data_IF_101949331818
#
_entry.id   IF_101949331818
#
_cell.length_a   1.000
_cell.length_b   1.000
_cell.length_c   1.000
_cell.angle_alpha   90.00
_cell.angle_beta   90.00
_cell.angle_gamma   90.00
#
_symmetry.space_group_name_H-M   'P 1'
#
loop_
_entity.id
_entity.type
_entity.pdbx_description
1 polymer ?
#
# COMPACT_ATOMS: atom_id res chain seq x y z
N UNK A 1 -59.57 5.55 -44.94
CA UNK A 1 -59.58 5.01 -43.11
C UNK A 1 -58.69 3.81 -44.06
N UNK A 2 -57.37 2.87 -43.24
CA UNK A 2 -57.26 3.36 -42.16
C UNK A 2 -55.50 2.44 -41.84
N UNK A 3 -54.55 3.18 -42.00
CA UNK A 3 -53.50 2.84 -40.74
C UNK A 3 -53.13 1.26 -40.48
N UNK A 4 -52.12 0.94 -41.23
CA UNK A 4 -51.40 -0.47 -40.14
C UNK A 4 -49.63 0.61 -40.05
N UNK A 5 -49.84 0.50 -38.17
CA UNK A 5 -48.53 1.39 -37.73
C UNK A 5 -47.75 0.61 -37.60
N UNK A 6 -46.10 0.52 -37.84
CA UNK A 6 -44.89 0.54 -37.30
C UNK A 6 -45.33 -0.47 -35.98
N UNK A 7 -44.55 -1.68 -35.98
CA UNK A 7 -43.81 -2.58 -34.82
C UNK A 7 -42.77 -2.88 -35.22
N UNK A 8 -41.68 -1.91 -35.64
CA UNK A 8 -39.97 -2.40 -35.63
C UNK A 8 -39.61 -2.98 -34.10
N UNK A 9 -39.52 -3.83 -33.43
CA UNK A 9 -39.44 -4.12 -32.10
C UNK A 9 -37.60 -3.58 -32.19
N UNK A 10 -37.33 -2.42 -31.09
CA UNK A 10 -36.61 -1.90 -30.46
C UNK A 10 -35.38 -2.84 -29.42
N UNK A 11 -35.03 -3.21 -28.70
CA UNK A 11 -34.49 -3.83 -28.04
C UNK A 11 -33.89 -4.86 -27.40
N UNK A 12 -33.24 -5.50 -27.52
CA UNK A 12 -31.90 -4.77 -26.08
C UNK A 12 -30.36 -4.87 -26.95
N UNK A 13 -29.85 -3.35 -27.16
CA UNK A 13 -28.59 -3.43 -27.08
C UNK A 13 -27.70 -3.01 -25.83
N UNK A 14 -28.31 -3.34 -24.82
CA UNK A 14 -27.76 -2.81 -23.40
C UNK A 14 -26.73 -3.78 -22.70
N UNK A 15 -27.55 -5.64 -23.06
CA UNK A 15 -27.03 -6.38 -22.47
C UNK A 15 -25.31 -6.97 -23.44
N UNK A 16 -24.97 -6.34 -24.17
CA UNK A 16 -23.54 -6.37 -24.68
C UNK A 16 -22.27 -5.57 -24.13
N UNK A 17 -22.62 -4.83 -23.68
CA UNK A 17 -21.18 -3.62 -23.46
C UNK A 17 -20.75 -4.52 -21.97
N UNK A 18 -21.97 -5.05 -20.66
CA UNK A 18 -21.14 -5.20 -19.76
C UNK A 18 -19.84 -6.82 -19.83
N UNK A 19 -20.67 -7.32 -20.80
CA UNK A 19 -20.02 -8.92 -21.08
C UNK A 19 -18.88 -8.64 -21.72
N UNK A 20 -18.90 -7.72 -22.66
CA UNK A 20 -17.34 -7.37 -23.74
C UNK A 20 -16.49 -6.64 -22.74
N UNK A 21 -16.72 -5.13 -21.71
CA UNK A 21 -15.78 -5.10 -20.87
C UNK A 21 -15.33 -6.47 -19.88
N UNK A 22 -15.74 -6.79 -19.55
CA UNK A 22 -15.34 -8.26 -18.22
C UNK A 22 -14.54 -8.73 -19.81
N UNK A 23 -15.22 -9.81 -20.52
CA UNK A 23 -14.09 -10.51 -21.70
C UNK A 23 -13.03 -9.64 -21.89
N UNK A 24 -12.73 -7.72 -21.86
CA UNK A 24 -11.45 -7.95 -22.17
C UNK A 24 -10.62 -7.98 -20.65
N UNK A 25 -11.41 -6.95 -19.69
CA UNK A 25 -10.50 -7.79 -18.43
C UNK A 25 -9.77 -9.26 -17.98
N UNK A 26 -11.11 -10.24 -18.51
CA UNK A 26 -10.73 -11.68 -17.72
C UNK A 26 -9.23 -12.00 -18.03
N UNK A 27 -7.97 -11.57 -18.86
CA UNK A 27 -6.71 -12.06 -18.20
C UNK A 27 -6.03 -11.26 -16.99
N UNK A 28 -6.66 -10.03 -17.05
CA UNK A 28 -5.90 -9.52 -15.79
C UNK A 28 -6.98 -9.90 -14.17
N UNK A 29 -8.14 -10.37 -14.39
CA UNK A 29 -8.81 -10.67 -13.11
C UNK A 29 -8.30 -12.23 -13.07
N UNK A 30 -7.91 -12.75 -14.22
CA UNK A 30 -7.25 -14.07 -13.64
C UNK A 30 -6.13 -14.18 -13.11
N UNK A 31 -5.27 -13.45 -13.75
CA UNK A 31 -3.83 -13.26 -13.08
C UNK A 31 -3.98 -12.85 -11.70
N UNK A 32 -4.59 -11.41 -11.13
CA UNK A 32 -5.15 -10.71 -9.83
C UNK A 32 -6.02 -12.25 -8.68
N UNK A 33 -6.75 -12.59 -8.63
CA UNK A 33 -7.08 -13.81 -8.27
C UNK A 33 -6.01 -14.80 -7.84
N UNK A 34 -5.73 -15.32 -9.18
CA UNK A 34 -4.31 -16.02 -8.67
C UNK A 34 -3.71 -15.52 -7.21
N UNK A 35 -2.93 -14.52 -7.81
CA UNK A 35 -1.81 -13.73 -6.91
C UNK A 35 -2.50 -13.62 -5.50
N UNK A 36 -3.75 -12.84 -5.58
CA UNK A 36 -4.23 -12.62 -4.35
C UNK A 36 -4.10 -13.78 -3.53
N UNK A 37 -5.30 -14.86 -3.73
CA UNK A 37 -5.34 -16.48 -3.56
C UNK A 37 -4.13 -16.74 -2.75
N UNK A 38 -2.76 -16.81 -3.37
CA UNK A 38 -1.46 -17.39 -3.32
C UNK A 38 -1.17 -16.86 -2.36
N UNK A 39 -1.00 -15.51 -2.00
CA UNK A 39 -0.18 -14.84 -1.14
C UNK A 39 -1.48 -14.94 -0.19
N UNK A 40 -2.49 -14.60 0.01
CA UNK A 40 -3.68 -14.54 1.09
C UNK A 40 -3.25 -16.22 1.73
N UNK A 41 -3.33 -17.24 1.39
CA UNK A 41 -2.73 -18.29 1.72
C UNK A 41 -1.16 -18.26 2.26
N UNK A 42 -0.68 -17.89 1.97
CA UNK A 42 0.99 -18.34 2.89
C UNK A 42 0.66 -17.27 4.26
N UNK A 43 0.09 -15.63 4.17
CA UNK A 43 -0.58 -14.62 5.20
C UNK A 43 -1.02 -15.52 6.09
N UNK A 44 -1.95 -16.17 6.18
CA UNK A 44 -3.20 -16.67 6.58
C UNK A 44 -2.03 -17.91 7.51
N UNK A 45 -2.21 -18.96 7.12
CA UNK A 45 -1.51 -20.10 7.04
C UNK A 45 -0.08 -19.54 8.30
N UNK A 46 0.75 -18.72 7.72
CA UNK A 46 1.97 -18.74 8.42
C UNK A 46 1.55 -17.83 9.79
N UNK A 47 0.29 -16.62 10.18
CA UNK A 47 -0.16 -16.05 10.53
C UNK A 47 -0.74 -16.90 11.74
N UNK A 48 -1.83 -17.94 11.39
CA UNK A 48 -2.20 -19.02 12.37
C UNK A 48 -1.20 -19.86 12.77
N UNK A 49 -0.68 -20.38 12.04
CA UNK A 49 0.44 -21.54 12.72
C UNK A 49 1.58 -20.45 13.75
N UNK A 50 1.57 -19.90 13.64
CA UNK A 50 2.51 -18.63 14.91
C UNK A 50 1.30 -18.34 15.75
N UNK A 51 0.66 -17.79 15.71
CA UNK A 51 -0.70 -18.14 16.99
C UNK A 51 -0.57 -19.48 17.94
N UNK A 52 -0.37 -20.38 16.65
CA UNK A 52 -0.73 -21.55 17.40
C UNK A 52 0.77 -22.35 18.25
N UNK A 53 1.94 -21.91 17.45
CA UNK A 53 3.20 -22.49 18.64
C UNK A 53 3.56 -21.33 18.98
N UNK A 54 3.57 -20.12 19.00
CA UNK A 54 4.24 -19.17 20.10
C UNK A 54 3.26 -18.35 20.71
N UNK A 55 1.96 -18.37 20.25
CA UNK A 55 0.92 -17.42 20.95
C UNK A 55 0.62 -16.23 20.80
N UNK A 56 0.38 -15.10 21.43
CA UNK A 56 0.37 -13.67 20.97
C UNK A 56 0.28 -13.25 22.53
N UNK A 57 1.56 -12.34 21.63
CA UNK A 57 2.34 -11.16 22.37
C UNK A 57 1.72 -10.40 23.23
N UNK A 58 1.94 -10.13 24.64
CA UNK A 58 1.31 -9.20 25.45
C UNK A 58 0.81 -7.97 25.11
N UNK A 59 1.83 -7.32 24.46
CA UNK A 59 1.53 -6.03 23.16
C UNK A 59 0.26 -5.60 22.80
N UNK A 60 -0.69 -6.44 23.25
CA UNK A 60 -1.78 -6.20 22.70
C UNK A 60 -2.80 -5.33 23.29
N UNK A 61 -2.83 -5.25 24.58
CA UNK A 61 -3.98 -4.32 25.65
C UNK A 61 -3.04 -2.68 25.08
N UNK A 62 -2.03 -2.21 25.21
CA UNK A 62 -1.85 -0.65 24.90
C UNK A 62 -2.19 -0.41 23.66
N UNK A 63 -2.43 -1.35 22.46
CA UNK A 63 -2.40 -0.31 20.83
C UNK A 63 -4.21 -1.15 20.86
N UNK A 64 -4.90 -1.85 21.41
CA UNK A 64 -6.19 -2.00 21.21
C UNK A 64 -7.07 -1.98 22.85
N UNK A 65 -7.02 -0.90 23.40
CA UNK A 65 -7.72 -0.79 24.58
C UNK A 65 -9.05 -1.30 24.39
N UNK A 66 -9.96 -1.16 23.19
CA UNK A 66 -10.80 -1.24 23.26
C UNK A 66 -11.49 -2.37 22.43
N UNK A 67 -10.46 -3.48 22.15
CA UNK A 67 -10.93 -4.31 21.68
C UNK A 67 -11.35 -4.87 20.13
N UNK A 68 -11.33 -3.94 19.64
CA UNK A 68 -12.03 -3.43 18.22
C UNK A 68 -10.97 -4.47 17.29
N UNK A 69 -9.92 -5.36 17.32
CA UNK A 69 -9.42 -6.14 16.52
C UNK A 69 -9.98 -7.37 17.07
N UNK A 70 -10.58 -8.01 17.85
CA UNK A 70 -11.33 -9.00 18.34
C UNK A 70 -12.64 -8.70 19.27
N UNK A 71 -13.64 -9.09 18.58
CA UNK A 71 -15.17 -8.78 18.77
C UNK A 71 -15.41 -9.93 18.52
N UNK A 72 -15.09 -11.31 17.94
CA UNK A 72 -15.75 -12.69 17.76
C UNK A 72 -15.52 -13.39 18.85
N UNK A 73 -14.84 -13.21 19.96
CA UNK A 73 -14.70 -14.32 20.87
C UNK A 73 -13.12 -15.52 20.43
N UNK A 74 -12.52 -16.38 20.92
CA UNK A 74 -11.60 -16.71 20.80
C UNK A 74 -11.22 -17.77 19.57
N UNK A 75 -12.07 -18.30 18.83
CA UNK A 75 -12.34 -18.53 17.08
C UNK A 75 -12.07 -17.61 16.06
N UNK A 76 -13.49 -16.65 16.21
CA UNK A 76 -13.25 -15.52 15.45
C UNK A 76 -12.10 -14.53 15.61
N UNK A 77 -11.73 -14.44 16.26
CA UNK A 77 -10.36 -13.55 16.96
C UNK A 77 -9.16 -13.88 16.54
N UNK A 78 -8.78 -15.48 16.26
CA UNK A 78 -7.92 -16.00 15.78
C UNK A 78 -8.08 -16.06 14.33
N UNK A 79 -8.85 -16.43 13.68
CA UNK A 79 -9.21 -16.05 11.97
C UNK A 79 -8.61 -14.77 11.64
N UNK A 80 -9.39 -13.62 11.85
CA UNK A 80 -8.95 -12.32 11.37
C UNK A 80 -7.63 -11.86 12.19
N UNK A 81 -7.09 -12.18 13.24
CA UNK A 81 -5.54 -11.69 13.67
C UNK A 81 -4.82 -11.58 12.53
N UNK A 82 -4.24 -12.30 11.62
CA UNK A 82 -3.46 -11.83 10.18
C UNK A 82 -4.54 -10.42 9.83
N UNK A 83 -5.16 -9.82 10.14
CA UNK A 83 -5.69 -8.62 9.46
C UNK A 83 -5.44 -7.59 10.16
N UNK A 84 -6.16 -7.79 12.15
CA UNK A 84 -6.11 -6.89 12.79
C UNK A 84 -5.09 -6.64 13.92
N UNK A 85 -4.21 -5.89 13.19
CA UNK A 85 -2.93 -5.40 14.21
C UNK A 85 -2.63 -4.08 14.11
N UNK A 86 -2.28 -3.80 14.82
CA UNK A 86 -1.35 -2.07 15.27
C UNK A 86 -2.19 -1.12 14.17
N UNK A 87 -1.82 -0.57 13.28
CA UNK A 87 -2.98 1.30 12.83
C UNK A 87 -4.34 0.23 12.24
N UNK A 88 -4.86 -1.13 12.58
CA UNK A 88 -6.13 -1.31 12.26
C UNK A 88 -6.66 -0.73 13.46
N UNK A 89 -6.26 -0.27 14.53
CA UNK A 89 -6.91 0.56 15.40
C UNK A 89 -6.95 1.38 15.42
N UNK A 90 -6.45 2.22 14.86
CA UNK A 90 -6.65 3.63 14.00
C UNK A 90 -7.59 3.81 13.29
N UNK A 91 -7.56 3.23 12.14
CA UNK A 91 -8.37 2.83 11.10
C UNK A 91 -10.01 2.63 11.85
N UNK A 92 -9.92 1.42 12.29
CA UNK A 92 -11.61 1.16 12.64
C UNK A 92 -11.92 1.89 14.37
N UNK A 93 -10.84 2.66 14.51
CA UNK A 93 -11.44 3.73 15.87
C UNK A 93 -12.38 4.90 14.82
N UNK A 94 -11.46 5.76 13.78
CA UNK A 94 -11.54 6.76 12.69
C UNK A 94 -13.06 6.51 12.46
N UNK A 95 -13.03 5.10 11.91
CA UNK A 95 -14.10 4.40 11.54
C UNK A 95 -15.80 4.68 12.39
N UNK A 96 -15.43 4.18 13.76
CA UNK A 96 -16.57 4.20 14.63
C UNK A 96 -16.66 5.75 15.26
N UNK A 97 -16.00 6.58 15.73
CA UNK A 97 -15.61 7.75 16.26
C UNK A 97 -15.46 9.18 15.65
N UNK A 98 -14.74 8.62 14.25
CA UNK A 98 -14.20 9.98 13.78
C UNK A 98 -12.73 10.55 14.84
N UNK A 99 -12.49 11.57 14.11
CA UNK A 99 -11.38 12.49 14.68
C UNK A 99 -11.59 13.38 16.12
N UNK A 100 -10.32 13.51 16.45
CA UNK A 100 -9.47 13.99 17.57
C UNK A 100 -8.74 14.34 17.35
N UNK A 101 -8.44 15.62 18.26
CA UNK A 101 -6.91 16.69 18.27
C UNK A 101 -6.04 15.54 18.67
N UNK A 102 -5.86 14.14 18.41
CA UNK A 102 -4.80 13.26 18.79
C UNK A 102 -4.22 12.68 17.77
N UNK A 103 -3.50 11.57 17.69
CA UNK A 103 -2.95 11.04 16.83
C UNK A 103 -3.45 10.44 15.40
N UNK A 104 -5.31 10.27 15.27
CA UNK A 104 -5.87 10.01 14.44
C UNK A 104 -5.80 10.81 13.59
N UNK A 105 -5.38 11.92 13.21
CA UNK A 105 -4.94 13.36 12.72
C UNK A 105 -4.04 12.55 11.09
N UNK A 106 -3.07 11.85 11.65
CA UNK A 106 -2.42 10.95 10.67
C UNK A 106 -3.07 10.06 9.89
N UNK A 107 -3.78 9.64 10.30
CA UNK A 107 -4.54 8.66 9.08
C UNK A 107 -5.83 9.53 8.68
N UNK A 108 -5.31 9.26 7.10
CA UNK A 108 -6.49 10.17 6.25
C UNK A 108 -7.54 9.59 5.84
N UNK A 109 -8.84 10.21 5.70
CA UNK A 109 -10.78 10.28 5.96
C UNK A 109 -10.38 9.05 4.81
N UNK A 110 -10.09 8.74 3.65
CA UNK A 110 -11.23 8.22 2.43
C UNK A 110 -10.86 6.69 3.03
N UNK A 111 -10.34 6.10 3.63
CA UNK A 111 -10.18 4.54 3.70
C UNK A 111 -11.24 4.39 4.99
N UNK A 112 -11.12 5.12 6.19
CA UNK A 112 -11.97 4.85 7.33
C UNK A 112 -13.64 5.03 7.29
N UNK A 113 -13.53 6.20 6.09
CA UNK A 113 -14.66 6.79 5.40
C UNK A 113 -15.48 5.54 4.72
N UNK A 114 -14.71 4.52 4.31
CA UNK A 114 -15.31 3.70 3.47
C UNK A 114 -15.47 2.44 4.19
N UNK A 115 -14.80 2.15 5.22
CA UNK A 115 -14.94 1.06 6.38
C UNK A 115 -15.95 1.76 7.22
N UNK A 116 -16.23 2.99 7.19
CA UNK A 116 -17.94 2.92 8.43
C UNK A 116 -19.05 2.68 7.29
N UNK A 117 -19.22 3.21 6.20
CA UNK A 117 -20.32 2.86 5.40
C UNK A 117 -20.95 1.47 4.95
N UNK A 118 -19.34 1.15 4.21
CA UNK A 118 -19.50 -0.65 4.48
C UNK A 118 -19.63 -1.41 5.52
N UNK A 119 -19.13 -1.14 7.13
CA UNK A 119 -19.57 -1.78 7.81
C UNK A 119 -21.00 -1.35 8.47
N UNK A 120 -21.75 -0.29 7.93
CA UNK A 120 -23.12 -0.32 8.18
C UNK A 120 -23.46 -1.32 8.06
N UNK A 121 -23.65 -1.76 6.81
CA UNK A 121 -24.32 -2.60 5.97
C UNK A 121 -23.87 -4.23 5.76
N UNK A 122 -22.37 -4.21 6.74
CA UNK A 122 -22.22 -6.08 6.96
C UNK A 122 -22.02 -5.56 8.74
N UNK A 123 -22.46 -5.34 9.42
CA UNK A 123 -22.34 -5.23 10.77
C UNK A 123 -21.37 -5.66 11.55
N UNK A 124 -20.47 -5.12 10.82
CA UNK A 124 -18.83 -5.29 11.26
C UNK A 124 -18.01 -4.35 10.89
N UNK A 125 -17.34 -3.00 10.94
CA UNK A 125 -16.21 -2.49 10.92
C UNK A 125 -15.07 -3.53 10.55
N UNK A 126 -14.86 -4.09 11.21
CA UNK A 126 -13.50 -4.59 10.96
C UNK A 126 -13.80 -5.78 9.73
N UNK A 127 -14.97 -6.47 9.33
CA UNK A 127 -15.40 -7.67 8.27
C UNK A 127 -15.33 -6.73 7.24
N UNK A 128 -16.22 -5.59 7.28
CA UNK A 128 -15.91 -4.53 6.47
C UNK A 128 -14.42 -3.96 5.67
N UNK A 129 -13.76 -3.70 6.66
CA UNK A 129 -12.53 -3.30 6.52
C UNK A 129 -11.62 -4.37 5.94
N UNK A 130 -11.28 -5.76 6.12
CA UNK A 130 -10.63 -6.92 5.57
C UNK A 130 -11.63 -7.34 4.10
N UNK A 131 -12.74 -6.96 4.14
CA UNK A 131 -13.57 -7.67 2.66
C UNK A 131 -13.13 -6.49 1.21
N UNK A 132 -13.25 -5.12 2.26
CA UNK A 132 -12.40 -4.22 1.44
C UNK A 132 -11.44 -4.05 0.70
N UNK A 133 -10.13 -4.19 1.63
CA UNK A 133 -8.77 -4.61 1.88
C UNK A 133 -8.45 -5.64 0.39
N UNK A 134 -9.40 -6.87 0.59
CA UNK A 134 -8.77 -7.75 -0.14
C UNK A 134 -9.88 -7.60 -1.85
N UNK A 135 -10.89 -6.56 -1.70
CA UNK A 135 -11.52 -6.30 -2.93
C UNK A 135 -10.73 -5.15 -3.51
N UNK A 136 -10.36 -4.72 -2.72
CA UNK A 136 -9.57 -2.74 -3.29
C UNK A 136 -7.73 -3.70 -3.93
N UNK A 137 -7.39 -4.67 -3.15
CA UNK A 137 -6.25 -5.46 -3.61
C UNK A 137 -6.28 -5.89 -5.01
N UNK A 138 -7.36 -6.88 -4.88
CA UNK A 138 -7.79 -7.27 -6.00
C UNK A 138 -7.83 -6.52 -7.47
N UNK A 139 -8.58 -5.56 -7.31
CA UNK A 139 -8.79 -4.62 -8.48
C UNK A 139 -7.05 -3.57 -8.32
N UNK A 140 -6.31 -3.89 -7.54
CA UNK A 140 -4.73 -3.07 -7.72
C UNK A 140 -3.91 -3.64 -8.24
N UNK A 141 -4.26 -5.44 -8.14
CA UNK A 141 -3.41 -6.33 -8.62
C UNK A 141 -4.33 -6.42 -10.53
N UNK A 142 -5.39 -6.37 -10.66
CA UNK A 142 -5.26 -6.42 -11.80
C UNK A 142 -5.08 -5.54 -12.81
N UNK A 143 -5.25 -4.02 -12.15
CA UNK A 143 -4.95 -2.90 -12.79
C UNK A 143 -3.36 -2.72 -12.86
N UNK A 144 -2.30 -3.42 -11.87
CA UNK A 144 -0.75 -3.20 -12.45
C UNK A 144 -0.75 -4.52 -13.49
N UNK A 145 -1.43 -5.41 -13.46
CA UNK A 145 -1.71 -6.95 -14.55
C UNK A 145 -1.66 -5.63 -15.98
N UNK A 146 -2.80 -5.09 -15.98
CA UNK A 146 -3.24 -4.57 -17.41
C UNK A 146 -2.11 -3.55 -17.70
N UNK A 147 -1.44 -2.39 -16.63
CA UNK A 147 -0.25 -2.05 -16.82
C UNK A 147 1.20 -2.09 -17.49
N UNK A 148 1.07 -3.47 -16.32
CA UNK A 148 2.27 -3.44 -16.70
C UNK A 148 2.51 -4.44 -18.57
N UNK A 149 1.63 -4.85 -18.64
CA UNK A 149 0.99 -5.72 -20.07
C UNK A 149 1.46 -4.59 -21.00
N UNK A 150 0.95 -3.33 -21.05
CA UNK A 150 1.04 -2.21 -21.66
C UNK A 150 2.53 -1.68 -21.95
N UNK A 151 3.02 -1.59 -20.57
CA UNK A 151 4.88 -1.40 -20.44
C UNK A 151 5.52 -1.85 -20.63
N UNK A 152 5.35 -3.20 -20.48
CA UNK A 152 6.52 -4.60 -20.40
C UNK A 152 5.90 -5.31 -20.76
N UNK A 153 4.97 -6.07 -21.27
CA UNK A 153 4.58 -6.82 -22.04
C UNK A 153 3.73 -7.66 -21.25
N UNK A 154 3.21 -8.99 -21.72
CA UNK A 154 1.91 -9.85 -20.62
C UNK A 154 2.91 -10.68 -19.88
N UNK A 155 4.09 -11.18 -20.63
CA UNK A 155 5.02 -11.86 -19.84
C UNK A 155 5.26 -11.26 -18.42
N UNK A 156 6.04 -10.46 -18.92
CA UNK A 156 6.12 -9.75 -17.59
C UNK A 156 5.37 -9.00 -16.44
N UNK A 157 3.94 -8.82 -17.38
CA UNK A 157 2.90 -8.42 -16.67
C UNK A 157 2.76 -9.92 -15.23
N UNK A 158 2.68 -10.89 -15.28
CA UNK A 158 2.45 -12.07 -15.02
C UNK A 158 3.44 -11.92 -13.38
N UNK A 159 4.75 -11.57 -13.65
CA UNK A 159 6.16 -11.81 -13.05
C UNK A 159 5.89 -10.22 -12.17
N UNK A 160 5.11 -9.42 -13.04
CA UNK A 160 5.07 -7.91 -11.48
C UNK A 160 3.88 -8.50 -10.68
N UNK A 161 2.67 -8.57 -11.14
CA UNK A 161 1.83 -9.05 -10.35
C UNK A 161 1.97 -10.14 -9.10
N UNK A 162 2.64 -11.25 -9.31
CA UNK A 162 3.15 -12.34 -8.07
C UNK A 162 4.50 -11.83 -7.43
N UNK A 163 5.13 -10.98 -7.92
CA UNK A 163 6.39 -10.27 -7.05
C UNK A 163 5.67 -9.37 -6.29
N UNK A 164 4.67 -8.59 -6.84
CA UNK A 164 3.86 -7.23 -5.89
C UNK A 164 3.41 -8.38 -4.31
N UNK A 165 2.68 -9.67 -5.21
CA UNK A 165 1.75 -9.93 -3.87
C UNK A 165 2.21 -10.88 -3.34
N UNK A 166 3.53 -11.34 -3.34
CA UNK A 166 4.16 -12.05 -2.62
C UNK A 166 5.49 -11.40 -2.15
N UNK A 167 5.38 -10.22 -2.00
CA UNK A 167 6.60 -9.19 -1.32
C UNK A 167 6.24 -8.97 -0.10
N UNK A 168 7.00 -9.19 0.95
CA UNK A 168 6.90 -9.16 2.52
C UNK A 168 6.25 -8.35 3.02
N UNK A 169 6.19 -6.92 2.28
CA UNK A 169 5.13 -5.50 2.42
C UNK A 169 4.12 -5.93 2.48
N UNK A 170 3.72 -7.35 1.76
CA UNK A 170 1.85 -7.61 1.12
C UNK A 170 1.17 -8.01 1.99
N UNK A 171 1.95 -8.14 3.33
CA UNK A 171 0.60 -8.36 4.72
C UNK A 171 -0.18 -6.99 4.47
N UNK A 172 0.67 -5.78 4.19
CA UNK A 172 -0.71 -4.83 4.82
C UNK A 172 -1.40 -4.74 3.80
N UNK A 173 -1.58 -5.32 2.65
CA UNK A 173 -3.14 -5.41 1.90
C UNK A 173 -3.99 -5.95 2.01
N UNK A 174 -3.68 -7.23 3.19
CA UNK A 174 -4.72 -7.71 4.01
C UNK A 174 -5.72 -7.03 5.30
N UNK A 175 -4.41 -6.48 5.87
CA UNK A 175 -4.84 -5.67 7.17
C UNK A 175 -5.81 -4.35 6.81
N UNK A 176 -6.73 -4.44 7.90
CA UNK A 176 -7.77 -3.10 8.01
C UNK A 176 -6.91 -1.59 7.62
N UNK A 177 -6.06 -1.17 6.71
CA UNK A 177 -5.46 -0.44 6.15
C UNK A 177 -5.41 0.19 4.94
N UNK A 178 -4.90 1.27 4.92
CA UNK A 178 -5.43 1.76 3.76
C UNK A 178 -4.78 1.15 2.34
N UNK A 179 -3.30 0.42 2.49
CA UNK A 179 -2.51 0.35 1.30
C UNK A 179 -3.18 -0.42 0.80
N UNK A 180 -4.24 -0.93 0.03
CA UNK A 180 -4.32 -1.41 -0.86
C UNK A 180 -5.40 -0.32 -1.53
N UNK A 181 -6.30 0.20 -1.19
CA UNK A 181 -6.91 1.47 -1.10
C UNK A 181 -5.70 2.44 -2.28
N UNK A 182 -4.79 2.73 -1.64
CA UNK A 182 -4.09 3.77 -1.94
C UNK A 182 -3.06 2.83 -3.43
N UNK A 183 -2.93 1.74 -3.50
CA UNK A 183 -2.77 0.71 -4.88
C UNK A 183 -3.23 0.70 -5.74
N UNK A 184 -4.63 0.68 -5.23
CA UNK A 184 -5.76 0.59 -6.41
C UNK A 184 -5.88 2.16 -7.27
N UNK A 185 -6.09 2.95 -6.55
CA UNK A 185 -6.20 4.38 -6.60
C UNK A 185 -4.89 4.86 -7.20
N UNK A 186 -3.52 4.71 -6.84
CA UNK A 186 -2.43 5.47 -7.53
C UNK A 186 -2.44 4.11 -8.80
N UNK A 187 -2.30 3.08 -9.06
CA UNK A 187 -2.41 2.30 -10.44
C UNK A 187 -3.78 2.70 -11.61
N UNK A 188 -4.38 2.72 -10.69
CA UNK A 188 -5.85 3.20 -11.74
C UNK A 188 -5.13 4.57 -11.97
N UNK A 189 -5.21 5.49 -11.55
CA UNK A 189 -4.71 6.86 -12.15
C UNK A 189 -3.70 7.26 -12.67
N UNK A 190 -2.56 6.18 -13.10
CA UNK A 190 -1.14 5.79 -14.18
C UNK A 190 -2.04 5.33 -15.17
N UNK A 191 -2.80 4.10 -14.56
CA UNK A 191 -3.91 3.39 -16.05
C UNK A 191 -4.49 4.22 -17.00
N UNK A 192 -5.84 5.26 -15.82
CA UNK A 192 -6.28 6.06 -16.60
C UNK A 192 -5.64 6.98 -18.04
N UNK A 193 -4.47 7.57 -17.31
CA UNK A 193 -3.36 8.60 -18.15
C UNK A 193 -2.93 7.89 -19.29
N UNK A 194 -2.41 6.74 -19.19
CA UNK A 194 -2.03 5.55 -20.26
C UNK A 194 -3.04 5.16 -21.33
N UNK A 195 -3.93 5.48 -20.93
CA UNK A 195 -5.51 5.20 -21.76
C UNK A 195 -6.13 6.29 -22.02
N UNK A 196 -5.60 7.48 -22.18
CA UNK A 196 -5.79 9.03 -22.45
C UNK A 196 -7.21 9.34 -21.78
N UNK A 197 -7.52 8.84 -20.62
CA UNK A 197 -9.00 9.04 -19.72
C UNK A 197 -8.65 9.86 -18.61
N UNK A 198 -8.03 10.92 -18.85
CA UNK A 198 -7.67 12.09 -18.06
C UNK A 198 -8.83 12.84 -16.76
N UNK A 199 -10.06 12.41 -16.55
CA UNK A 199 -11.23 12.50 -16.16
C UNK A 199 -10.51 11.53 -15.03
N UNK A 200 -10.77 10.27 -14.72
CA UNK A 200 -10.54 9.60 -14.02
C UNK A 200 -9.13 9.36 -13.64
N UNK A 201 -8.06 9.77 -14.27
CA UNK A 201 -6.85 9.55 -13.82
C UNK A 201 -6.45 10.79 -12.57
N UNK A 202 -7.02 12.06 -13.14
CA UNK A 202 -7.46 13.42 -11.68
C UNK A 202 -8.61 12.97 -10.56
N UNK A 203 -9.17 12.16 -11.31
CA UNK A 203 -10.42 11.71 -9.65
C UNK A 203 -9.70 11.13 -9.12
N UNK A 204 -9.15 9.67 -9.93
CA UNK A 204 -8.47 8.50 -8.64
C UNK A 204 -6.85 9.01 -7.82
N UNK A 205 -6.52 10.39 -8.32
CA UNK A 205 -5.27 10.58 -8.14
C UNK A 205 -5.59 11.72 -7.12
N UNK A 206 -7.06 12.34 -7.22
CA UNK A 206 -7.57 13.19 -5.90
C UNK A 206 -8.03 11.78 -4.69
N UNK A 207 -8.93 10.77 -4.64
CA UNK A 207 -9.23 10.02 -4.14
C UNK A 207 -7.91 8.96 -3.30
N UNK A 208 -6.62 8.93 -4.12
CA UNK A 208 -5.17 8.49 -3.38
C UNK A 208 -4.59 9.33 -2.53
N UNK A 209 -5.11 11.03 -2.58
CA UNK A 209 -4.44 11.74 -2.12
C UNK A 209 -5.49 11.96 -0.71
N UNK A 210 -6.44 11.71 -1.11
CA UNK A 210 -7.62 11.49 0.33
C UNK A 210 -7.06 10.01 1.33
N UNK A 211 -6.40 9.61 0.62
CA UNK A 211 -5.71 7.92 1.75
C UNK A 211 -5.15 8.25 1.96
N UNK A 212 -3.68 9.18 1.76
CA UNK A 212 -2.57 9.35 2.53
C UNK A 212 -1.82 10.68 1.50
N UNK A 213 -1.06 11.72 2.19
CA UNK A 213 -0.45 12.60 1.79
C UNK A 213 0.62 12.22 0.09
N UNK A 214 1.30 10.98 0.39
CA UNK A 214 1.89 10.35 -0.75
C UNK A 214 0.75 10.49 -1.70
N UNK A 215 -0.26 10.75 -1.83
CA UNK A 215 -1.27 10.48 -3.26
C UNK A 215 -1.03 11.84 -4.17
N UNK A 216 -0.81 13.01 -3.16
CA UNK A 216 -0.42 13.81 -4.18
C UNK A 216 1.03 13.77 -4.86
N UNK A 217 1.56 13.31 -4.63
CA UNK A 217 2.76 12.88 -5.42
C UNK A 217 2.46 12.33 -6.85
N UNK A 218 1.31 11.70 -7.10
CA UNK A 218 0.52 11.30 -8.47
C UNK A 218 0.71 11.96 -9.60
N UNK A 219 0.65 13.86 -9.36
CA UNK A 219 0.76 15.13 -9.92
C UNK A 219 2.33 14.54 -10.80
N UNK A 220 3.40 13.97 -10.28
CA UNK A 220 4.54 13.84 -10.55
C UNK A 220 4.64 12.87 -11.92
N UNK A 221 3.90 11.83 -12.01
CA UNK A 221 3.94 10.61 -12.84
C UNK A 221 2.56 11.44 -14.03
N UNK A 222 1.35 12.03 -13.61
CA UNK A 222 0.63 12.42 -14.48
C UNK A 222 1.21 13.43 -15.37
N UNK A 223 1.59 14.45 -15.41
CA UNK A 223 2.49 15.53 -16.01
C UNK A 223 3.55 14.90 -16.68
N UNK A 224 4.29 14.27 -16.37
CA UNK A 224 5.07 13.61 -17.13
C UNK A 224 4.47 12.65 -18.21
N UNK A 225 3.94 11.85 -18.24
CA UNK A 225 3.00 11.02 -19.10
C UNK A 225 1.92 12.26 -19.87
N UNK A 226 1.55 13.36 -19.62
CA UNK A 226 0.96 14.09 -19.80
C UNK A 226 1.84 15.08 -21.18
N UNK A 227 3.19 15.02 -20.56
CA UNK A 227 4.18 16.41 -21.82
C UNK A 227 4.15 15.15 -22.94
N UNK A 228 4.95 13.54 -22.67
CA UNK A 228 5.00 12.54 -23.44
C UNK A 228 3.88 11.88 -24.30
N UNK A 229 2.54 12.35 -23.91
CA UNK A 229 1.40 12.40 -24.43
C UNK A 229 1.22 12.65 -26.69
N UNK A 230 1.18 11.84 -27.25
CA UNK A 230 0.83 12.26 -28.71
C UNK A 230 -0.14 13.70 -28.57
N UNK A 231 -1.07 13.53 -27.83
CA UNK A 231 -1.97 14.70 -28.33
C UNK A 231 -2.07 15.22 -26.75
N UNK A 232 -1.87 16.18 -26.79
CA UNK A 232 -1.96 17.28 -25.43
C UNK A 232 -3.25 18.31 -25.65
N UNK A 233 -4.18 17.98 -24.59
CA UNK A 233 -5.20 19.06 -24.62
C UNK A 233 -5.46 19.73 -23.08
N UNK A 234 -5.80 20.99 -22.86
CA UNK A 234 -4.98 21.86 -21.79
C UNK A 234 -6.48 21.47 -21.24
N UNK A 235 -7.37 21.17 -21.18
CA UNK A 235 -8.39 20.55 -20.19
C UNK A 235 -7.90 19.43 -19.26
N UNK A 236 -6.67 18.63 -19.80
CA UNK A 236 -6.35 17.63 -19.15
C UNK A 236 -5.68 18.10 -18.00
N UNK A 237 -4.70 19.52 -18.14
CA UNK A 237 -4.33 20.06 -16.94
C UNK A 237 -5.12 20.30 -15.41
N UNK A 238 -6.72 20.52 -15.88
CA UNK A 238 -7.61 20.88 -14.51
C UNK A 238 -7.82 19.84 -14.12
N UNK A 239 -7.60 18.44 -14.73
CA UNK A 239 -8.18 17.55 -13.86
C UNK A 239 -6.85 16.61 -13.23
N UNK A 240 -5.69 17.08 -13.71
CA UNK A 240 -4.05 16.81 -12.90
C UNK A 240 -4.66 17.95 -11.32
N UNK A 241 -4.71 19.27 -11.88
CA UNK A 241 -5.08 20.08 -11.05
C UNK A 241 -6.25 19.56 -9.46
N UNK A 242 -7.19 18.21 -9.88
CA UNK A 242 -7.77 17.44 -8.89
C UNK A 242 -6.71 16.85 -7.77
N UNK A 243 -5.70 16.37 -8.28
CA UNK A 243 -4.95 15.48 -7.36
C UNK A 243 -4.50 16.00 -5.95
N UNK A 244 -3.86 17.26 -5.95
CA UNK A 244 -3.96 18.31 -4.76
C UNK A 244 -5.62 18.55 -3.75
N UNK A 245 -6.32 18.33 -4.63
CA UNK A 245 -7.73 18.59 -3.79
C UNK A 245 -8.28 17.70 -3.13
N UNK A 246 -7.80 16.23 -2.84
CA UNK A 246 -8.00 15.42 -2.02
C UNK A 246 -7.16 15.74 -0.47
N UNK A 247 -6.03 16.27 -0.41
CA UNK A 247 -5.46 16.31 0.43
C UNK A 247 -5.79 17.79 1.11
N UNK A 248 -6.29 18.67 0.43
CA UNK A 248 -6.70 20.44 0.79
C UNK A 248 -8.22 20.25 1.16
N UNK A 249 -9.08 18.77 0.93
CA UNK A 249 -10.60 18.33 1.24
C UNK A 249 -10.00 17.96 2.72
N UNK A 250 -9.52 17.23 2.77
CA UNK A 250 -9.46 16.74 4.32
C UNK A 250 -8.66 17.83 5.11
N UNK A 251 -7.43 18.54 5.13
CA UNK A 251 -7.07 19.67 5.45
C UNK A 251 -8.23 20.53 5.93
N UNK A 252 -9.38 20.87 5.03
CA UNK A 252 -10.24 22.36 5.14
C UNK A 252 -11.20 21.54 5.98
N UNK A 253 -11.95 20.22 5.56
CA UNK A 253 -12.21 18.90 6.44
C UNK A 253 -11.63 19.45 8.54
N UNK A 254 -10.71 19.20 8.36
CA UNK A 254 -10.17 19.21 9.84
C UNK A 254 -10.27 20.75 10.21
N UNK A 255 -10.23 21.57 9.62
CA UNK A 255 -10.16 22.86 9.91
C UNK A 255 -11.88 23.36 10.12
N UNK A 256 -12.55 22.77 9.87
CA UNK A 256 -14.15 22.90 9.74
C UNK A 256 -14.54 22.43 10.83
N UNK A 257 -14.17 21.26 10.97
CA UNK A 257 -14.60 20.85 12.49
C UNK A 257 -13.58 21.16 13.60
N UNK A 258 -12.87 22.43 13.58
CA UNK A 258 -12.19 23.24 14.37
C UNK A 258 -10.79 22.38 15.22
N UNK A 259 -10.33 21.54 14.35
CA UNK A 259 -8.55 20.92 13.97
C UNK A 259 -8.33 21.83 13.30
N UNK A 260 -6.51 22.13 13.74
CA UNK A 260 -5.50 22.35 12.69
C UNK A 260 -5.16 21.51 11.46
N UNK A 261 -5.74 22.85 10.62
CA UNK A 261 -5.68 22.24 8.82
C UNK A 261 -4.31 21.14 8.43
N UNK A 262 -3.09 21.66 9.90
CA UNK A 262 -1.88 21.01 9.18
C UNK A 262 -1.46 19.59 10.56
N UNK A 263 -2.69 19.47 11.31
CA UNK A 263 -3.01 18.10 12.30
C UNK A 263 -2.13 17.14 11.19
N UNK A 264 -2.19 17.08 10.69
CA UNK A 264 -1.95 15.38 9.47
C UNK A 264 -0.29 15.45 9.95
N UNK A 265 -0.02 16.70 9.49
CA UNK A 265 1.68 16.61 9.64
C UNK A 265 1.82 16.84 11.00
N UNK A 266 1.89 17.54 11.74
CA UNK A 266 1.46 17.87 13.46
C UNK A 266 2.07 16.42 13.92
N UNK A 267 1.03 15.33 13.77
CA UNK A 267 0.68 14.14 14.65
C UNK A 267 2.03 13.28 13.69
N UNK A 268 2.74 13.38 12.99
CA UNK A 268 4.26 12.77 12.88
C UNK A 268 5.12 12.76 14.29
N UNK A 269 4.89 13.72 14.84
CA UNK A 269 5.73 13.85 16.35
C UNK A 269 5.19 12.99 16.89
N UNK A 270 4.36 12.32 17.07
CA UNK A 270 4.11 11.17 17.78
C UNK A 270 4.52 9.76 17.92
N UNK A 271 5.31 10.25 16.61
CA UNK A 271 6.21 8.69 15.88
C UNK A 271 7.54 9.08 15.78
N UNK A 272 8.13 10.28 16.55
CA UNK A 272 9.24 10.83 17.17
C UNK A 272 9.97 10.82 15.43
N UNK A 273 9.44 11.07 14.26
CA UNK A 273 9.75 11.85 13.02
C UNK A 273 10.12 12.75 12.63
N UNK A 274 11.21 13.17 12.05
CA UNK A 274 11.72 14.62 12.57
C UNK A 274 12.59 14.35 10.94
N UNK A 275 11.95 15.77 10.78
CA UNK A 275 12.40 16.14 8.88
C UNK A 275 13.77 16.08 9.16
N UNK A 276 14.82 15.80 8.34
CA UNK A 276 16.47 15.28 8.22
C UNK A 276 17.08 16.31 6.37
N UNK A 277 15.80 16.31 5.84
CA UNK A 277 16.05 16.58 4.60
C UNK A 277 16.15 15.46 3.42
N UNK A 278 16.11 15.26 2.31
CA UNK A 278 15.42 14.50 1.03
C UNK A 278 16.34 13.05 1.71
N UNK A 279 17.36 13.12 1.91
CA UNK A 279 18.58 11.83 2.21
C UNK A 279 18.65 11.95 3.01
N UNK A 280 18.32 12.41 4.44
CA UNK A 280 18.78 12.03 5.60
C UNK A 280 18.37 11.02 6.55
N UNK A 281 17.14 10.33 6.19
CA UNK A 281 17.13 8.98 6.51
C UNK A 281 17.97 8.01 5.86
N UNK A 282 18.26 8.06 4.65
CA UNK A 282 19.53 7.39 4.12
C UNK A 282 20.72 7.46 4.88
N UNK A 283 21.27 8.22 5.21
CA UNK A 283 22.27 8.93 6.17
C UNK A 283 22.04 7.81 7.79
N UNK A 284 21.36 8.34 8.48
CA UNK A 284 20.64 7.96 9.32
C UNK A 284 20.98 6.52 9.60
N UNK A 285 19.62 6.09 8.63
CA UNK A 285 19.78 4.46 8.52
C UNK A 285 21.42 3.67 8.32
N UNK A 286 21.93 4.09 7.29
CA UNK A 286 23.29 3.74 7.12
C UNK A 286 24.08 3.84 8.15
N UNK A 287 24.18 4.61 9.24
CA UNK A 287 24.51 5.01 10.34
C UNK A 287 23.78 3.59 11.66
N UNK A 288 22.32 3.37 11.82
CA UNK A 288 21.59 2.46 12.35
C UNK A 288 21.90 1.31 12.22
N UNK A 289 22.09 0.96 10.87
CA UNK A 289 22.43 -0.16 10.20
C UNK A 289 24.12 -0.70 10.51
N UNK A 290 24.89 -0.13 10.28
CA UNK A 290 26.18 -0.25 11.17
C UNK A 290 26.21 -0.68 12.39
N UNK A 291 25.09 0.43 13.28
CA UNK A 291 25.34 0.37 15.06
C UNK A 291 24.30 -1.18 15.08
N UNK A 292 23.74 -1.50 14.50
CA UNK A 292 23.19 -3.08 14.78
C UNK A 292 23.67 -4.12 14.24
N UNK A 293 24.72 -4.18 13.55
CA UNK A 293 25.69 -5.02 13.09
C UNK A 293 26.17 -5.32 13.86
N UNK A 294 27.25 -4.16 14.69
CA UNK A 294 28.08 -3.91 15.84
C UNK A 294 27.21 -4.76 16.83
N UNK A 295 26.03 -4.41 17.64
CA UNK A 295 25.05 -4.83 18.56
C UNK A 295 25.07 -6.21 18.33
N UNK A 296 24.72 -7.00 17.17
CA UNK A 296 24.56 -8.29 16.61
C UNK A 296 25.87 -9.20 16.98
N UNK A 297 26.57 -8.52 16.58
CA UNK A 297 28.23 -8.64 16.65
C UNK A 297 28.86 -9.11 18.06
N UNK A 298 28.40 -8.22 18.88
CA UNK A 298 28.54 -8.00 20.18
C UNK A 298 27.71 -9.43 21.03
N UNK A 299 26.80 -9.31 20.48
CA UNK A 299 26.03 -10.79 21.02
C UNK A 299 25.35 -10.54 22.47
N UNK A 300 25.05 -9.03 23.41
CA UNK A 300 24.36 -8.91 24.46
C UNK A 300 23.85 -7.48 24.07
N UNK A 301 22.43 -7.34 24.83
CA UNK A 301 21.81 -6.42 24.78
C UNK A 301 22.78 -5.14 25.40
N UNK A 302 23.31 -5.29 26.35
CA UNK A 302 24.24 -4.37 26.89
C UNK A 302 25.73 -4.44 26.09
N UNK A 303 26.23 -3.39 26.17
CA UNK A 303 26.12 -1.99 26.14
C UNK A 303 25.53 -1.60 24.33
N UNK A 304 25.02 -0.46 24.49
CA UNK A 304 23.85 -0.31 23.23
C UNK A 304 24.66 0.86 22.56
N UNK A 305 25.08 0.29 21.36
CA UNK A 305 25.37 1.22 20.05
C UNK A 305 24.98 2.42 19.39
N UNK A 306 23.60 2.48 19.45
CA UNK A 306 22.81 3.27 18.85
C UNK A 306 21.95 4.02 19.95
N UNK A 307 20.73 5.01 19.62
CA UNK A 307 20.11 5.69 20.20
C UNK A 307 18.85 4.54 20.79
N UNK A 308 18.92 4.92 22.16
CA UNK A 308 17.84 3.82 22.98
C UNK A 308 16.19 3.73 22.48
N UNK A 309 15.45 3.07 22.00
CA UNK A 309 14.43 2.82 21.54
C UNK A 309 13.87 1.86 22.71
N UNK A 310 12.70 1.82 22.92
CA UNK A 310 12.12 1.20 23.88
C UNK A 310 11.97 -0.44 22.81
N UNK A 311 12.13 -1.46 24.10
CA UNK A 311 12.18 -2.78 23.31
C UNK A 311 13.92 -3.25 23.95
N UNK A 312 13.87 -3.83 23.05
CA UNK A 312 15.34 -5.12 23.06
C UNK A 312 15.86 -4.82 22.37
N UNK A 313 17.16 -3.59 22.79
CA UNK A 313 18.51 -3.48 21.83
C UNK A 313 18.63 -4.59 20.37
N UNK A 314 18.76 -5.62 20.71
CA UNK A 314 19.08 -6.80 20.06
C UNK A 314 17.98 -7.19 19.18
N UNK A 315 16.42 -7.03 19.37
CA UNK A 315 15.71 -6.39 18.23
C UNK A 315 15.66 -5.07 17.37
N UNK A 316 15.79 -4.24 18.31
CA UNK A 316 16.01 -3.19 17.61
C UNK A 316 17.28 -2.98 16.06
N UNK A 317 18.30 -4.07 16.39
CA UNK A 317 19.35 -4.30 15.45
C UNK A 317 19.00 -4.70 14.42
N UNK A 318 18.32 -6.24 14.70
CA UNK A 318 17.76 -6.70 13.47
C UNK A 318 16.94 -6.04 12.83
N UNK A 319 15.87 -5.51 13.20
CA UNK A 319 15.52 -3.76 12.64
C UNK A 319 15.92 -3.47 11.89
N UNK A 320 16.71 -2.75 11.92
CA UNK A 320 18.02 -1.50 11.26
C UNK A 320 18.86 -2.48 9.91
N UNK A 321 19.01 -3.44 10.09
CA UNK A 321 19.44 -4.38 9.18
C UNK A 321 18.93 -4.84 8.38
N UNK A 322 17.59 -5.40 8.73
CA UNK A 322 16.48 -5.64 7.94
C UNK A 322 15.66 -4.44 6.84
N UNK A 323 15.51 -3.84 8.01
CA UNK A 323 15.01 -2.09 6.72
C UNK A 323 16.18 -1.58 5.67
N UNK A 324 17.72 -1.84 6.32
CA UNK A 324 18.64 -0.82 5.24
C UNK A 324 18.35 -2.14 4.28
N UNK A 325 17.98 -3.62 4.16
CA UNK A 325 18.49 -4.52 3.30
C UNK A 325 17.34 -4.07 2.34
N UNK A 326 16.06 -3.73 2.75
CA UNK A 326 14.82 -3.29 1.73
C UNK A 326 15.39 -1.82 1.25
N UNK A 327 16.04 -0.95 2.29
CA UNK A 327 16.23 0.21 1.05
C UNK A 327 17.66 -0.08 0.09
N UNK A 328 18.02 -1.03 0.04
CA UNK A 328 18.89 -1.40 -0.97
C UNK A 328 18.34 -2.05 -2.25
N UNK A 329 17.47 -3.03 -1.79
CA UNK A 329 16.34 -3.45 -2.71
C UNK A 329 15.63 -2.45 -3.18
N UNK A 330 14.93 -1.78 -2.45
CA UNK A 330 14.26 -0.88 -2.78
C UNK A 330 14.97 0.10 -3.71
N UNK A 331 16.33 1.04 -4.07
CA UNK A 331 17.15 1.81 -4.53
C UNK A 331 17.31 0.88 -6.20
N UNK A 332 17.84 -0.43 -5.51
CA UNK A 332 18.04 -1.43 -6.74
C UNK A 332 16.99 -1.49 -8.14
N UNK A 333 15.73 -1.85 -7.11
CA UNK A 333 14.81 -1.63 -7.89
C UNK A 333 14.27 -0.13 -8.91
N UNK A 334 14.31 0.77 -8.25
CA UNK A 334 14.24 2.28 -8.36
C UNK A 334 15.06 2.32 -10.17
N UNK A 335 16.78 2.30 -9.60
CA UNK A 335 17.87 2.60 -10.58
C UNK A 335 17.10 1.69 -11.88
N UNK A 336 16.71 0.39 -11.55
CA UNK A 336 16.23 -0.49 -12.69
C UNK A 336 14.97 -0.11 -13.35
N UNK A 337 14.07 0.76 -12.41
CA UNK A 337 12.71 1.65 -13.09
C UNK A 337 13.45 2.85 -13.79
N UNK A 338 14.64 3.67 -13.82
CA UNK A 338 15.26 4.79 -14.57
C UNK A 338 15.61 4.44 -15.68
N UNK A 339 16.14 3.37 -15.48
CA UNK A 339 16.92 2.62 -16.51
C UNK A 339 15.83 2.20 -17.82
N UNK A 340 14.88 1.51 -17.55
CA UNK A 340 13.85 0.79 -18.36
C UNK A 340 12.50 0.81 -18.24
N UNK A 341 12.11 1.83 -17.74
CA UNK A 341 10.52 2.00 -17.76
C UNK A 341 10.45 3.61 -18.24
N UNK A 342 9.60 4.24 -18.69
CA UNK A 342 9.21 5.45 -18.88
C UNK A 342 9.73 6.76 -17.80
N UNK A 343 10.36 7.50 -17.76
CA UNK A 343 10.57 8.56 -16.86
C UNK A 343 9.70 8.91 -15.63
N UNK A 344 8.19 9.09 -16.45
CA UNK A 344 7.01 9.18 -15.14
C UNK A 344 6.89 7.83 -14.41
N UNK A 345 7.32 6.65 -14.28
CA UNK A 345 7.47 5.88 -13.10
C UNK A 345 8.38 5.60 -12.23
N UNK A 346 9.85 6.19 -12.97
CA UNK A 346 10.87 6.72 -11.86
C UNK A 346 10.66 7.59 -11.34
N UNK A 347 10.36 8.89 -11.82
CA UNK A 347 10.14 10.06 -11.29
C UNK A 347 9.05 9.82 -9.82
N UNK A 348 7.97 9.19 -10.41
CA UNK A 348 6.61 8.63 -9.12
C UNK A 348 7.51 7.70 -7.61
N UNK A 349 8.66 6.71 -8.39
CA UNK A 349 8.77 5.84 -7.10
C UNK A 349 9.93 6.50 -6.52
N UNK A 350 10.59 7.55 -7.13
CA UNK A 350 11.74 8.57 -6.58
C UNK A 350 10.93 9.53 -5.55
N UNK A 351 10.13 10.17 -6.05
CA UNK A 351 9.32 10.85 -5.10
C UNK A 351 8.40 10.68 -4.39
N UNK A 352 7.96 9.22 -4.09
CA UNK A 352 7.19 8.99 -3.46
C UNK A 352 8.62 7.94 -1.95
N UNK A 353 9.65 7.85 -2.61
CA UNK A 353 10.39 7.21 -1.81
C UNK A 353 11.45 8.19 -0.83
N UNK A 354 11.25 9.34 -1.51
CA UNK A 354 12.18 10.30 -0.71
C UNK A 354 10.96 10.97 0.35
N UNK A 355 9.72 11.10 0.42
CA UNK A 355 8.53 11.08 1.51
C UNK A 355 9.33 10.57 2.96
N UNK A 356 9.62 9.56 2.99
CA UNK A 356 9.89 8.80 3.96
C UNK A 356 10.96 8.65 4.68
N UNK A 357 11.66 8.97 3.20
CA UNK A 357 13.33 9.17 3.63
C UNK A 357 13.49 10.40 4.41
N UNK A 358 13.25 11.05 3.88
CA UNK A 358 12.97 12.67 4.87
C UNK A 358 12.87 12.80 5.72
N UNK A 359 11.84 12.30 6.26
CA UNK A 359 11.54 12.06 7.90
C UNK A 359 11.80 10.44 9.28
N UNK A 360 13.44 10.46 8.93
CA UNK A 360 13.55 9.23 9.57
C UNK A 360 13.18 9.34 11.46
N UNK A 361 12.97 8.23 11.92
CA UNK A 361 12.44 8.00 13.38
C UNK A 361 13.76 7.07 13.92
N UNK A 362 14.27 8.09 15.26
CA UNK A 362 15.72 8.10 15.76
C UNK A 362 15.92 6.65 16.04
N UNK A 363 16.10 5.85 16.79
CA UNK A 363 16.02 4.67 16.39
C UNK A 363 16.16 3.33 15.73
N UNK A 364 15.14 3.80 14.69
CA UNK A 364 14.54 2.76 13.53
C UNK A 364 14.73 4.14 12.57
N UNK A 365 15.84 4.59 11.36
CA UNK A 365 15.48 5.94 10.75
C UNK A 365 14.19 5.35 9.42
N UNK A 366 14.56 3.93 8.61
CA UNK A 366 13.55 3.57 8.11
C UNK A 366 12.08 2.75 8.30
N UNK A 367 11.87 3.42 9.38
CA UNK A 367 10.55 2.65 10.16
C UNK A 367 9.44 2.90 9.35
N UNK A 368 8.83 1.39 9.10
CA UNK A 368 7.65 1.40 8.23
C UNK A 368 8.20 1.03 6.44
N UNK A 369 9.73 1.14 6.49
CA UNK A 369 10.24 1.29 4.82
C UNK A 369 9.68 0.08 3.91
N UNK A 370 9.22 -0.91 4.37
CA UNK A 370 8.75 -2.60 3.09
C UNK A 370 7.59 -2.32 2.98
N UNK A 371 6.75 -1.53 3.77
CA UNK A 371 5.29 -0.95 3.78
C UNK A 371 4.81 0.05 2.98
N UNK A 372 5.89 1.25 2.87
CA UNK A 372 6.13 1.94 1.86
C UNK A 372 6.67 2.09 0.58
N UNK A 373 7.59 1.04 0.51
CA UNK A 373 7.88 0.15 -1.01
C UNK A 373 6.55 -0.69 -1.46
N UNK A 374 6.08 -1.53 -0.82
CA UNK A 374 4.82 -2.49 -1.28
C UNK A 374 3.43 -1.47 -2.15
N UNK A 375 3.51 -0.39 -2.25
CA UNK A 375 2.79 0.47 -2.46
C UNK A 375 3.30 1.38 -4.09
N UNK A 376 4.34 1.63 -4.32
CA UNK A 376 5.52 1.93 -5.33
C UNK A 376 5.38 0.64 -6.35
N UNK A 377 4.14 0.78 -6.84
CA UNK A 377 3.87 0.08 -8.56
C UNK A 377 5.79 0.03 -9.47
N UNK A 378 6.13 1.30 -9.22
CA UNK A 378 6.74 0.89 -10.64
C UNK A 378 8.03 -0.10 -10.19
N UNK A 379 8.34 -0.06 -8.92
CA UNK A 379 9.06 -0.89 -8.82
C UNK A 379 9.26 -2.56 -9.10
N UNK A 380 7.66 -2.71 -8.60
CA UNK A 380 7.08 -4.22 -9.40
C UNK A 380 7.13 -4.42 -10.91
N UNK A 381 6.84 -3.08 -11.74
CA UNK A 381 6.53 -3.17 -13.10
C UNK A 381 8.19 -3.80 -13.87
N UNK A 382 8.92 -3.32 -13.17
CA UNK A 382 10.21 -3.36 -13.09
C UNK A 382 11.25 -4.56 -12.72
N UNK A 383 10.83 -5.33 -11.71
CA UNK A 383 11.35 -6.12 -11.08
C UNK A 383 10.31 -7.65 -11.83
N UNK A 384 9.18 -7.34 -12.29
CA UNK A 384 8.55 -8.19 -13.46
C UNK A 384 9.12 -8.04 -14.99
N UNK A 385 9.70 -6.89 -15.45
CA UNK A 385 10.53 -6.87 -16.36
C UNK A 385 11.69 -7.91 -16.46
N UNK A 386 12.39 -7.87 -15.42
CA UNK A 386 13.70 -8.03 -15.51
C UNK A 386 13.56 -9.51 -14.99
N UNK A 387 12.60 -10.24 -14.27
CA UNK A 387 12.52 -11.29 -13.94
C UNK A 387 12.48 -12.31 -15.13
N UNK A 388 11.08 -11.70 -16.52
CA UNK A 388 10.89 -12.21 -17.39
C UNK A 388 11.82 -12.17 -18.67
N UNK A 389 12.93 -11.75 -18.47
CA UNK A 389 14.00 -11.67 -19.60
C UNK A 389 15.23 -12.60 -19.31
N UNK A 390 14.60 -13.20 -18.44
CA UNK A 390 15.96 -14.62 -17.65
C UNK A 390 15.50 -15.68 -17.53
N UNK A 391 16.75 -16.88 -17.42
CA UNK A 391 15.70 -17.89 -16.74
C UNK A 391 14.73 -18.13 -15.61
N UNK A 392 13.92 -18.79 -15.73
CA UNK A 392 13.16 -19.31 -15.01
C UNK A 392 13.01 -19.34 -13.80
N UNK A 393 14.35 -19.79 -13.24
CA UNK A 393 14.90 -19.87 -11.74
C UNK A 393 15.13 -18.51 -10.94
N UNK A 394 15.07 -18.10 -11.82
CA UNK A 394 15.71 -16.49 -11.68
C UNK A 394 14.17 -15.83 -10.77
N UNK A 395 12.98 -16.14 -11.63
CA UNK A 395 12.05 -16.10 -11.29
C UNK A 395 11.35 -16.32 -9.97
N UNK A 396 11.30 -17.75 -9.88
CA UNK A 396 11.55 -18.72 -8.87
C UNK A 396 12.24 -18.53 -7.60
N UNK A 397 13.48 -17.99 -7.50
CA UNK A 397 13.96 -17.62 -6.83
C UNK A 397 13.60 -16.50 -5.74
N UNK A 398 13.41 -15.67 -6.44
CA UNK A 398 13.31 -14.14 -6.03
C UNK A 398 11.62 -14.24 -5.17
N UNK A 399 10.71 -14.95 -6.23
CA UNK A 399 9.29 -15.47 -5.55
C UNK A 399 9.53 -16.31 -4.12
N UNK A 400 10.50 -16.75 -4.07
CA UNK A 400 10.71 -17.57 -3.10
C UNK A 400 11.21 -17.28 -1.76
N UNK A 401 12.32 -16.32 -1.56
CA UNK A 401 12.76 -15.12 -1.09
C UNK A 401 11.17 -14.35 -0.98
N UNK A 402 10.77 -13.57 -1.39
CA UNK A 402 9.44 -13.33 -1.27
C UNK A 402 8.40 -13.73 -0.57
N UNK A 403 8.45 -14.77 -0.64
CA UNK A 403 7.03 -15.55 -0.19
C UNK A 403 7.74 -15.91 1.69
N UNK A 404 8.71 -16.40 1.34
CA UNK A 404 9.36 -16.88 2.81
C UNK A 404 9.41 -15.63 3.62
N UNK A 405 10.00 -14.33 3.23
CA UNK A 405 9.63 -13.08 3.75
C UNK A 405 8.17 -12.66 4.27
N UNK A 406 7.27 -13.18 3.36
CA UNK A 406 5.88 -12.40 3.75
C UNK A 406 5.19 -13.84 5.04
N UNK A 407 5.70 -14.49 4.83
CA UNK A 407 5.75 -15.76 6.39
C UNK A 407 6.12 -15.05 6.98
N UNK A 408 7.43 -14.84 6.78
CA UNK A 408 8.10 -14.14 8.37
C UNK A 408 7.37 -12.78 8.64
N UNK A 409 6.92 -12.12 8.16
CA UNK A 409 6.36 -11.22 8.45
C UNK A 409 5.36 -11.47 8.88
N UNK A 410 4.17 -11.72 8.21
CA UNK A 410 2.49 -12.92 8.44
C UNK A 410 2.80 -13.02 10.20
N UNK A 411 4.00 -14.25 10.27
CA UNK A 411 3.35 -14.66 11.38
C UNK A 411 4.02 -13.58 13.09
N UNK A 412 4.97 -12.70 12.74
CA UNK A 412 5.41 -11.49 13.34
C UNK A 412 4.00 -10.47 14.19
N UNK A 413 3.59 -10.23 12.55
CA UNK A 413 2.80 -9.22 12.92
C UNK A 413 1.42 -10.24 13.41
N UNK A 414 1.15 -11.25 13.42
CA UNK A 414 -0.01 -11.73 13.55
C UNK A 414 -0.38 -12.31 15.08
N UNK A 415 1.13 -12.31 15.69
CA UNK A 415 1.81 -12.40 16.99
C UNK A 415 1.95 -11.21 17.91
N UNK A 416 1.80 -10.37 17.53
CA UNK A 416 1.93 -8.65 18.06
C UNK A 416 3.27 -8.17 18.10
N UNK A 417 4.15 -8.56 17.04
CA UNK A 417 5.65 -8.54 17.20
C UNK A 417 5.10 -7.58 15.98
N UNK A 418 6.28 -6.02 16.55
CA UNK A 418 6.59 -5.39 14.78
C UNK A 418 7.53 -5.54 13.82
N UNK A 419 6.99 -5.41 12.63
CA UNK A 419 7.78 -5.89 11.52
C UNK A 419 8.45 -4.41 10.61
N UNK A 420 7.85 -3.52 10.46
CA UNK A 420 8.13 -2.21 9.84
C UNK A 420 7.61 -1.30 10.32
#
# INVERSE_FOLDING_TARGET
MARDATRAGAAPVLRSRGGALLAAWRPDLAAAWRALWVSRLVVWAAGLAAIAVWGVHDRKVPFDPTGLTRPFGAVGDLLVAPAARWDATWYLTIAGDGYDDGPRTAFFPLYPLLVHALGAVVGSPLLAAVALSFALFAAGLAALHRLAAIEVGAEAARWAVLALALFPGSLWFSAAYSESLFLALSVGAVLAARTDHWAWAGALGALAAGTRSAGVLLVVPLALLWVAAPRRRPADLAWMAAVPLGLAAYCGFLALDGLPADAPFQAQDVWHRTFTGPLGGVRDATVAAWDGARQLLHGSPDPVYFTRAGGDPMEVARHNLMLYAFLAGGIAMLVGAWRRLAPAHGAYATAALLLPLSTPVGPQPLMSLPRFLAVLYPLFLWLGWWMARGPRWRAHAVLGVFAAGLAAFSALFSTWHWVA
#
